data_IF_066723597666
#
_entry.id   IF_066723597666
#
_cell.length_a   1.000
_cell.length_b   1.000
_cell.length_c   1.000
_cell.angle_alpha   90.00
_cell.angle_beta   90.00
_cell.angle_gamma   90.00
#
_symmetry.space_group_name_H-M   'P 1'
#
loop_
_entity.id
_entity.type
_entity.pdbx_description
1 polymer ?
#
# COMPACT_ATOMS: atom_id res chain seq x y z
N UNK A 1 12.07 51.16 -7.49
CA UNK A 1 12.06 49.88 -6.67
C UNK A 1 11.59 48.58 -7.36
N UNK A 2 12.86 47.92 -7.94
CA UNK A 2 12.57 46.78 -8.89
C UNK A 2 11.91 45.48 -8.03
N UNK A 3 10.91 45.29 -7.60
CA UNK A 3 10.42 44.04 -6.99
C UNK A 3 10.77 42.31 -7.68
N UNK A 4 12.28 41.72 -7.78
CA UNK A 4 12.51 40.93 -8.51
C UNK A 4 11.83 39.63 -7.56
N UNK A 5 10.76 39.21 -8.50
CA UNK A 5 10.20 38.33 -8.04
C UNK A 5 10.99 36.64 -8.26
N UNK A 6 11.78 36.49 -7.37
CA UNK A 6 11.97 34.91 -7.49
C UNK A 6 11.02 34.29 -7.19
N UNK A 7 11.05 33.81 -8.79
CA UNK A 7 10.27 32.17 -9.15
C UNK A 7 11.03 31.20 -8.75
N UNK A 8 11.10 30.94 -7.53
CA UNK A 8 11.54 29.75 -6.97
C UNK A 8 11.08 28.93 -7.57
N UNK A 9 12.31 28.32 -8.57
CA UNK A 9 12.00 26.75 -9.60
C UNK A 9 12.28 25.95 -8.52
N UNK A 10 11.43 25.64 -7.42
CA UNK A 10 11.26 24.31 -6.88
C UNK A 10 11.28 22.94 -7.82
N UNK A 11 12.25 22.63 -8.01
CA UNK A 11 12.69 20.90 -8.64
C UNK A 11 11.83 19.96 -7.87
N UNK A 12 10.53 19.12 -8.18
CA UNK A 12 9.94 18.42 -7.32
C UNK A 12 11.10 17.78 -6.72
N UNK A 13 11.11 17.67 -5.66
CA UNK A 13 11.91 17.39 -5.00
C UNK A 13 11.48 15.29 -4.82
N UNK A 14 12.70 14.97 -5.36
CA UNK A 14 13.08 13.53 -6.23
C UNK A 14 12.11 12.15 -5.45
N UNK A 15 12.59 12.73 -3.79
CA UNK A 15 12.97 12.27 -2.38
C UNK A 15 10.94 11.74 -2.95
N UNK A 16 10.11 12.94 -2.39
CA UNK A 16 8.51 13.11 -2.70
C UNK A 16 7.94 11.85 -3.73
N UNK A 17 8.46 12.25 -5.01
CA UNK A 17 8.14 10.82 -5.90
C UNK A 17 8.74 9.50 -5.78
N UNK A 18 9.64 9.65 -5.37
CA UNK A 18 10.40 8.06 -5.27
C UNK A 18 9.94 7.19 -4.05
N UNK A 19 9.85 7.80 -2.97
CA UNK A 19 9.52 7.62 -1.04
C UNK A 19 8.10 6.77 -1.27
N UNK A 20 6.94 7.04 -2.19
CA UNK A 20 5.66 5.82 -1.74
C UNK A 20 5.80 5.10 -2.95
N UNK A 21 6.81 5.08 -3.81
CA UNK A 21 6.70 3.74 -5.11
C UNK A 21 7.39 3.01 -4.16
N UNK A 22 8.67 3.31 -3.63
CA UNK A 22 9.41 2.23 -3.14
C UNK A 22 8.73 1.76 -1.30
N UNK A 23 8.21 2.18 -1.10
CA UNK A 23 7.70 2.19 0.23
C UNK A 23 6.22 0.88 -0.26
N UNK A 24 5.56 1.28 -1.50
CA UNK A 24 4.52 0.34 -1.82
C UNK A 24 5.20 -1.23 -2.49
N UNK A 25 6.08 -1.24 -3.17
CA UNK A 25 7.15 -2.06 -3.70
C UNK A 25 7.20 -3.06 -2.33
N UNK A 26 7.82 -2.27 -1.26
CA UNK A 26 8.37 -3.30 -0.40
C UNK A 26 7.14 -4.03 0.52
N UNK A 27 5.72 -2.94 0.51
CA UNK A 27 4.75 -3.24 1.38
C UNK A 27 4.47 -4.66 0.77
N UNK A 28 4.16 -4.75 -0.90
CA UNK A 28 4.03 -5.46 -1.79
C UNK A 28 5.18 -7.01 -1.50
N UNK A 29 6.47 -6.96 -1.30
CA UNK A 29 6.88 -7.58 -0.99
C UNK A 29 6.77 -8.51 0.68
N UNK A 30 6.24 -7.45 1.38
CA UNK A 30 6.24 -7.87 2.83
C UNK A 30 4.75 -8.78 3.08
N UNK A 31 3.76 -8.27 2.13
CA UNK A 31 2.73 -8.96 2.10
C UNK A 31 2.85 -10.45 1.35
N UNK A 32 3.55 -10.21 0.17
CA UNK A 32 4.23 -11.50 0.04
C UNK A 32 4.71 -12.86 0.36
N UNK A 33 5.29 -12.61 1.60
CA UNK A 33 5.78 -13.26 2.61
C UNK A 33 4.76 -14.25 3.45
N UNK A 34 3.47 -13.98 3.33
CA UNK A 34 2.30 -14.70 3.95
C UNK A 34 1.84 -15.49 2.96
N UNK A 35 1.99 -15.57 1.74
CA UNK A 35 1.92 -16.62 0.87
C UNK A 35 3.12 -17.91 1.14
N UNK A 36 4.10 -17.45 1.94
CA UNK A 36 5.20 -19.31 2.91
C UNK A 36 4.37 -20.04 3.83
N UNK A 37 3.40 -19.06 4.06
CA UNK A 37 2.56 -20.24 4.94
C UNK A 37 1.90 -21.65 4.68
N UNK A 38 1.92 -21.84 2.69
CA UNK A 38 1.13 -23.05 2.29
C UNK A 38 2.42 -24.02 2.35
N UNK A 39 3.89 -23.81 2.31
CA UNK A 39 4.54 -24.91 3.00
C UNK A 39 4.32 -25.53 3.97
N UNK A 40 3.86 -25.25 5.11
CA UNK A 40 3.26 -25.77 6.17
C UNK A 40 2.51 -26.06 6.55
N UNK A 41 1.52 -26.48 5.23
CA UNK A 41 0.20 -27.26 4.92
C UNK A 41 0.14 -29.11 4.18
N UNK A 42 1.62 -29.24 4.22
CA UNK A 42 2.21 -30.75 3.89
C UNK A 42 1.22 -31.16 2.70
N UNK A 43 1.07 -30.63 1.50
CA UNK A 43 0.31 -30.14 0.02
C UNK A 43 1.45 -31.27 -0.67
N UNK A 44 1.03 -32.01 -1.83
CA UNK A 44 1.94 -32.52 -2.79
C UNK A 44 2.12 -31.93 -3.63
N UNK A 45 3.28 -32.09 -4.54
CA UNK A 45 3.78 -30.57 -5.35
C UNK A 45 3.19 -29.73 -6.20
N UNK A 46 2.28 -30.13 -6.84
CA UNK A 46 1.25 -29.79 -7.66
C UNK A 46 0.23 -28.48 -6.92
N UNK A 47 0.05 -28.97 -5.38
CA UNK A 47 -1.35 -28.74 -4.82
C UNK A 47 -0.33 -27.60 -3.72
N UNK A 48 0.92 -27.52 -3.32
CA UNK A 48 1.80 -26.80 -3.32
C UNK A 48 1.85 -25.39 -3.52
N UNK A 49 2.16 -25.44 -5.34
CA UNK A 49 2.38 -24.33 -6.44
C UNK A 49 0.86 -23.61 -6.75
N UNK A 50 -0.70 -24.79 -6.28
CA UNK A 50 -1.54 -23.83 -6.72
C UNK A 50 -1.68 -22.80 -5.59
N UNK A 51 -1.43 -23.36 -4.14
CA UNK A 51 -2.00 -22.76 -2.95
C UNK A 51 -0.92 -21.36 -2.68
N UNK A 52 0.08 -21.72 -3.49
CA UNK A 52 1.05 -20.85 -3.47
C UNK A 52 0.62 -19.21 -4.30
N UNK A 53 0.35 -19.66 -5.57
CA UNK A 53 -0.68 -18.86 -6.39
C UNK A 53 -1.99 -17.95 -5.61
N UNK A 54 -2.76 -19.02 -5.13
CA UNK A 54 -3.68 -18.59 -4.53
C UNK A 54 -3.44 -17.48 -3.12
N UNK A 55 -2.19 -17.85 -2.43
CA UNK A 55 -2.06 -16.82 -1.51
C UNK A 55 -0.67 -15.95 -1.89
N UNK A 56 -0.87 -15.80 -3.44
CA UNK A 56 -0.44 -14.76 -4.22
C UNK A 56 -1.34 -13.44 -4.35
N UNK A 57 -2.87 -13.78 -4.54
CA UNK A 57 -3.27 -13.06 -4.57
C UNK A 57 -3.51 -11.81 -4.71
N UNK A 58 -3.50 -11.22 -2.85
CA UNK A 58 -3.31 -9.87 -2.38
C UNK A 58 -2.27 -9.12 -2.96
N UNK A 59 -1.18 -10.21 -3.32
CA UNK A 59 0.37 -9.44 -3.49
C UNK A 59 -0.08 -9.22 -5.19
N UNK A 60 -0.74 -9.49 -5.60
CA UNK A 60 -1.17 -9.62 -7.31
C UNK A 60 -2.11 -8.39 -7.62
N UNK A 61 -2.98 -8.12 -6.47
CA UNK A 61 -4.03 -7.05 -6.63
C UNK A 61 -2.70 -5.59 -5.99
N UNK A 62 -1.78 -5.76 -4.64
CA UNK A 62 -1.45 -4.74 -4.54
C UNK A 62 -0.49 -3.91 -5.55
N UNK A 63 -0.09 -4.70 -6.64
CA UNK A 63 0.94 -4.75 -7.38
C UNK A 63 -0.06 -3.86 -8.88
N UNK A 64 -0.81 -4.06 -9.29
CA UNK A 64 -2.05 -3.84 -9.69
C UNK A 64 -2.33 -1.76 -9.67
N UNK A 65 -2.29 -2.37 -7.89
CA UNK A 65 -2.86 -1.15 -7.70
C UNK A 65 -1.69 0.46 -8.05
N UNK A 66 -0.69 -0.40 -7.43
CA UNK A 66 0.56 0.27 -7.24
C UNK A 66 0.93 0.69 -9.33
N UNK A 67 0.33 -0.22 -10.06
CA UNK A 67 0.88 0.39 -10.91
C UNK A 67 -0.42 1.41 -11.30
N UNK A 68 -1.51 1.44 -10.95
CA UNK A 68 -2.16 2.50 -11.57
C UNK A 68 -1.66 3.95 -10.64
N UNK A 69 -1.44 3.69 -9.54
CA UNK A 69 -0.84 4.58 -8.84
C UNK A 69 0.19 5.43 -8.97
N UNK A 70 1.32 4.33 -9.95
CA UNK A 70 2.39 5.28 -11.10
C UNK A 70 1.47 6.32 -11.88
N UNK A 71 0.56 6.22 -12.50
CA UNK A 71 -0.13 7.14 -13.51
C UNK A 71 -0.68 8.33 -12.90
N UNK A 72 -1.63 7.28 -12.11
CA UNK A 72 -2.79 8.40 -11.20
C UNK A 72 -2.54 8.40 -9.83
N UNK A 73 -1.52 9.34 -9.03
CA UNK A 73 -1.24 8.87 -7.77
C UNK A 73 -2.72 9.46 -6.90
N UNK A 74 -3.41 10.08 -7.45
CA UNK A 74 -4.61 10.38 -6.44
C UNK A 74 -5.21 8.83 -6.07
N UNK A 75 -5.79 8.40 -7.53
CA UNK A 75 -6.53 7.29 -7.37
C UNK A 75 -5.74 5.79 -6.95
N UNK A 76 -4.20 5.65 -6.99
CA UNK A 76 -3.75 4.95 -6.10
C UNK A 76 -3.99 4.86 -4.40
N UNK A 77 -3.55 6.41 -4.40
CA UNK A 77 -3.55 7.11 -3.05
C UNK A 77 -4.68 6.48 -2.30
N UNK A 78 -5.69 7.34 -2.90
CA UNK A 78 -7.05 6.58 -2.10
C UNK A 78 -7.48 4.77 -2.22
N UNK A 79 -7.13 3.86 -2.95
CA UNK A 79 -7.38 2.70 -3.02
C UNK A 79 -6.50 2.53 -2.01
N UNK A 80 -5.05 2.74 -1.76
CA UNK A 80 -4.15 1.97 -0.88
C UNK A 80 -5.11 2.31 0.69
N UNK A 81 -5.44 3.80 1.17
CA UNK A 81 -5.79 3.92 2.18
C UNK A 81 -7.60 3.18 2.58
N UNK A 82 -8.18 2.74 1.44
CA UNK A 82 -9.33 2.40 1.51
C UNK A 82 -9.00 1.09 1.34
N UNK A 83 -7.83 -0.15 1.21
CA UNK A 83 -7.72 -1.07 1.31
C UNK A 83 -7.28 -1.79 2.92
N UNK A 84 -6.53 -0.43 3.01
CA UNK A 84 -6.17 -0.32 4.66
C UNK A 84 -6.95 -0.28 5.57
N UNK A 85 -8.20 0.46 5.62
CA UNK A 85 -9.61 0.88 6.58
C UNK A 85 -10.40 -0.32 6.22
N UNK A 86 -10.24 -0.55 5.26
CA UNK A 86 -11.31 -2.22 4.43
C UNK A 86 -11.00 -3.48 5.74
N UNK A 87 -9.58 -3.42 5.32
CA UNK A 87 -9.11 -4.52 5.76
C UNK A 87 -9.24 -4.55 7.25
N UNK A 88 -8.73 -3.43 8.27
CA UNK A 88 -9.08 -3.10 9.81
C UNK A 88 -10.50 -3.47 9.79
N UNK A 89 -11.20 -2.67 9.16
CA UNK A 89 -12.68 -2.83 9.71
C UNK A 89 -13.42 -4.18 9.57
N UNK A 90 -13.12 -5.12 8.32
CA UNK A 90 -13.11 -6.60 8.17
C UNK A 90 -13.01 -7.43 9.18
N UNK A 91 -11.49 -7.10 9.64
CA UNK A 91 -10.77 -7.84 10.67
C UNK A 91 -11.74 -7.31 12.26
N UNK A 92 -11.97 -6.06 12.34
CA UNK A 92 -12.71 -5.80 13.88
C UNK A 92 -14.09 -6.25 14.01
N UNK A 93 -14.93 -6.26 12.86
CA UNK A 93 -15.79 -6.92 12.62
C UNK A 93 -15.79 -8.49 12.79
N UNK A 94 -15.08 -9.00 12.02
CA UNK A 94 -14.94 -10.48 12.25
C UNK A 94 -14.76 -11.08 13.48
N UNK A 95 -13.73 -10.45 14.31
CA UNK A 95 -13.02 -10.67 15.50
C UNK A 95 -14.12 -10.25 16.96
N UNK A 96 -15.77 -9.60 16.59
CA UNK A 96 -16.34 -9.23 17.44
C UNK A 96 -16.67 -10.49 18.50
N UNK A 97 -16.98 -10.15 20.08
CA UNK A 97 -16.97 -8.60 20.40
C UNK A 97 -15.26 -8.36 21.00
N UNK A 98 -14.47 -9.87 20.84
CA UNK A 98 -12.62 -8.64 20.94
C UNK A 98 -11.93 -8.18 19.93
N UNK A 99 -12.95 -7.06 19.32
CA UNK A 99 -11.96 -6.22 18.44
C UNK A 99 -10.81 -5.68 18.92
N UNK A 100 -10.63 -5.37 20.32
CA UNK A 100 -9.27 -5.49 20.81
C UNK A 100 -7.80 -6.18 20.15
N UNK A 101 -8.80 -6.96 20.16
CA UNK A 101 -7.22 -8.33 19.34
C UNK A 101 -7.48 -7.67 18.08
N UNK A 102 -8.13 -7.79 16.92
CA UNK A 102 -8.26 -6.97 15.97
C UNK A 102 -7.16 -5.83 15.94
N UNK A 103 -7.28 -4.89 16.47
CA UNK A 103 -6.16 -3.58 16.69
C UNK A 103 -5.25 -3.88 16.60
N UNK A 104 -4.45 -4.69 17.07
CA UNK A 104 -3.29 -5.20 17.58
C UNK A 104 -2.37 -5.63 16.16
N UNK A 105 -3.37 -7.05 16.13
CA UNK A 105 -2.56 -7.35 14.81
C UNK A 105 -3.23 -7.05 13.37
N UNK A 106 -4.16 -6.31 12.72
CA UNK A 106 -4.28 -5.35 11.98
C UNK A 106 -4.03 -4.13 11.15
N UNK A 107 -3.35 -3.92 12.86
CA UNK A 107 -2.48 -2.46 12.41
C UNK A 107 -0.81 -2.85 11.73
N UNK A 108 -0.28 -3.73 11.51
CA UNK A 108 0.64 -4.05 11.00
C UNK A 108 0.43 -3.85 9.31
N UNK A 109 -0.59 -4.22 9.11
CA UNK A 109 -0.95 -4.36 7.38
C UNK A 109 -1.60 -3.32 7.49
N UNK A 110 -2.62 -2.93 7.80
CA UNK A 110 -3.46 -1.31 7.50
C UNK A 110 -2.87 -0.11 7.74
N UNK A 111 -1.57 0.00 8.86
CA UNK A 111 -1.15 1.51 9.33
C UNK A 111 0.05 1.51 7.85
N UNK A 112 0.77 0.65 7.46
CA UNK A 112 1.88 1.10 6.35
C UNK A 112 0.69 1.26 4.73
N UNK A 113 0.13 0.42 4.92
CA UNK A 113 -0.86 0.63 3.36
C UNK A 113 -1.81 2.02 3.41
N UNK A 114 -2.47 2.33 4.56
CA UNK A 114 -2.72 3.89 4.90
C UNK A 114 -1.73 4.51 4.60
N UNK A 115 -0.48 4.67 5.29
CA UNK A 115 0.72 6.16 5.08
C UNK A 115 0.92 5.88 3.70
N UNK A 116 1.64 4.75 3.23
CA UNK A 116 1.78 5.13 1.56
C UNK A 116 0.75 5.43 0.18
N UNK A 117 -0.77 5.12 1.25
CA UNK A 117 -1.23 6.06 -0.03
C UNK A 117 -1.66 7.38 0.87
N UNK A 118 -1.32 7.95 1.70
CA UNK A 118 -1.23 9.85 1.96
C UNK A 118 -0.28 9.92 1.37
N UNK A 119 1.10 9.38 1.17
CA UNK A 119 2.12 9.93 0.47
C UNK A 119 1.95 10.07 -0.86
N UNK A 120 1.06 9.04 -1.86
CA UNK A 120 0.31 9.20 -2.74
C UNK A 120 -0.21 10.59 -3.16
N UNK A 121 -0.88 10.64 -2.15
CA UNK A 121 -1.95 12.01 -2.35
C UNK A 121 -1.26 13.27 -2.05
N UNK A 122 -0.25 13.15 -1.28
CA UNK A 122 0.51 14.30 -0.72
C UNK A 122 1.54 14.34 -1.77
N UNK A 123 1.98 13.42 -2.80
CA UNK A 123 2.78 12.94 -4.23
C UNK A 123 2.14 14.03 -5.19
N UNK A 124 0.66 13.86 -5.31
CA UNK A 124 -0.35 14.86 -6.23
C UNK A 124 -0.75 16.01 -6.04
N UNK A 125 -0.86 16.47 -4.73
CA UNK A 125 -0.95 17.83 -4.23
C UNK A 125 -0.12 18.84 -4.66
N UNK A 126 1.32 18.17 -4.24
CA UNK A 126 2.31 19.34 -4.83
C UNK A 126 3.12 19.26 -6.40
N UNK A 127 2.43 17.84 -7.52
CA UNK A 127 2.53 18.25 -8.62
C UNK A 127 1.29 19.17 -9.18
N UNK A 128 0.25 19.35 -8.40
CA UNK A 128 -1.13 19.97 -8.87
C UNK A 128 -0.92 21.64 -8.51
N UNK A 129 0.40 21.56 -7.50
CA UNK A 129 0.40 23.49 -6.95
C UNK A 129 1.58 23.92 -8.04
N UNK A 130 2.03 23.28 -9.07
CA UNK A 130 2.17 23.82 -10.31
C UNK A 130 1.75 24.26 -11.22
#
# INVERSE_FOLDING_TARGET
MKKIILKKNKKVNKWLFWTPRILAILFVMFISLFALDIFDSNLGFWGTILGLFMHLIPSFLLIIVLLIAWRYNLVGGIIFIGLGVLYFISTAIRLWPQWYIALSWSMIIALPAIIIGVMFILNWMKKRKR
#
